data_IF_253250456518
#
_entry.id   IF_253250456518
#
_cell.length_a   1.000
_cell.length_b   1.000
_cell.length_c   1.000
_cell.angle_alpha   90.00
_cell.angle_beta   90.00
_cell.angle_gamma   90.00
#
_symmetry.space_group_name_H-M   'P 1'
#
loop_
_entity.id
_entity.type
_entity.pdbx_description
1 polymer ?
#
# COMPACT_ATOMS: atom_id res chain seq x y z
N UNK A 1 -6.55 33.99 6.73
CA UNK A 1 -7.50 32.81 6.41
C UNK A 1 -7.29 31.81 7.22
N UNK A 2 -8.54 31.07 7.81
CA UNK A 2 -7.76 30.21 8.82
C UNK A 2 -8.64 29.22 7.40
N UNK A 3 -7.81 28.39 6.52
CA UNK A 3 -7.34 27.30 5.77
C UNK A 3 -7.73 25.93 7.13
N UNK A 4 -9.16 25.83 6.97
CA UNK A 4 -9.89 24.44 8.08
C UNK A 4 -9.10 23.44 7.41
N UNK A 5 -8.23 22.65 8.45
CA UNK A 5 -7.43 21.40 8.06
C UNK A 5 -9.02 20.20 7.62
N UNK A 6 -8.67 20.27 5.86
CA UNK A 6 -9.72 19.64 5.63
C UNK A 6 -9.08 18.10 6.40
N UNK A 7 -10.07 17.45 7.21
CA UNK A 7 -9.04 15.85 8.13
C UNK A 7 -8.75 15.38 6.12
N UNK A 8 -7.36 14.96 6.19
CA UNK A 8 -7.11 14.07 5.32
C UNK A 8 -7.62 12.56 6.14
N UNK A 9 -7.94 11.89 4.98
CA UNK A 9 -8.32 10.37 5.57
C UNK A 9 -7.45 9.42 4.85
N UNK A 10 -6.69 8.69 5.96
CA UNK A 10 -5.42 7.58 5.37
C UNK A 10 -6.46 6.44 4.81
N UNK A 11 -6.57 6.03 3.47
CA UNK A 11 -7.04 4.84 3.16
C UNK A 11 -6.31 3.79 2.28
N UNK A 12 -6.62 2.68 2.18
CA UNK A 12 -5.44 2.24 1.22
C UNK A 12 -4.55 2.65 0.36
N UNK A 13 -5.02 3.31 -0.88
CA UNK A 13 -4.18 4.21 -1.68
C UNK A 13 -3.35 4.89 -1.00
N UNK A 14 -3.15 6.36 0.21
CA UNK A 14 -2.52 6.26 0.66
C UNK A 14 -1.49 6.16 1.57
N UNK A 15 -1.89 4.72 2.04
CA UNK A 15 -0.95 3.89 2.61
C UNK A 15 -0.16 3.70 1.86
N UNK A 16 -0.58 2.91 0.55
CA UNK A 16 -0.47 2.15 -0.27
C UNK A 16 1.00 2.77 -1.22
N UNK A 17 0.95 4.30 -1.38
CA UNK A 17 2.10 5.06 -1.97
C UNK A 17 2.94 5.33 -0.86
N UNK A 18 2.35 5.52 0.18
CA UNK A 18 3.81 5.78 1.26
C UNK A 18 4.44 4.39 1.47
N UNK A 19 4.35 3.34 1.51
CA UNK A 19 4.89 1.82 0.88
C UNK A 19 5.76 2.17 -0.22
N UNK A 20 4.97 2.47 -1.13
CA UNK A 20 5.58 2.67 -2.81
C UNK A 20 6.93 3.47 -2.73
N UNK A 21 6.66 4.92 -1.80
CA UNK A 21 7.69 5.67 -1.32
C UNK A 21 8.94 5.43 -0.76
N UNK A 22 8.77 4.33 0.38
CA UNK A 22 9.48 3.83 1.32
C UNK A 22 9.30 2.14 2.05
N UNK A 23 9.78 1.50 0.77
CA UNK A 23 9.22 -0.25 0.44
C UNK A 23 10.07 -0.75 1.87
N UNK A 24 10.01 -1.93 2.35
CA UNK A 24 10.50 -2.30 3.47
C UNK A 24 11.76 -2.69 2.70
N UNK A 25 12.93 -2.58 3.80
CA UNK A 25 13.95 -3.50 3.79
C UNK A 25 13.76 -4.81 4.45
N UNK A 26 14.37 -6.13 4.09
CA UNK A 26 14.55 -6.48 4.28
C UNK A 26 15.90 -7.06 4.88
N UNK A 27 15.78 -7.43 6.41
CA UNK A 27 17.38 -7.78 6.74
C UNK A 27 18.29 -8.71 6.18
N UNK A 28 17.92 -9.57 5.41
CA UNK A 28 18.49 -10.67 4.46
C UNK A 28 19.08 -10.21 3.00
N UNK A 29 18.35 -8.89 2.47
CA UNK A 29 18.19 -8.49 0.96
C UNK A 29 18.82 -7.37 1.53
N UNK A 30 19.86 -7.49 0.06
CA UNK A 30 20.05 -5.89 -0.39
C UNK A 30 19.34 -4.39 -0.47
N UNK A 31 19.90 -3.53 0.35
CA UNK A 31 19.05 -1.96 0.23
C UNK A 31 18.46 -1.80 -1.18
N UNK A 32 17.04 -1.74 -1.41
CA UNK A 32 16.74 -1.18 -2.79
C UNK A 32 17.60 -0.12 -3.35
N UNK A 33 18.11 -0.26 -5.03
CA UNK A 33 19.08 0.93 -5.36
C UNK A 33 18.00 1.67 -5.55
N UNK A 34 18.71 3.17 -6.40
CA UNK A 34 18.20 4.19 -6.76
C UNK A 34 17.63 4.09 -8.02
N UNK A 35 17.66 3.12 -8.50
CA UNK A 35 17.01 2.51 -9.79
C UNK A 35 15.32 2.08 -9.29
N UNK A 36 15.66 1.07 -8.59
CA UNK A 36 14.47 0.48 -8.32
C UNK A 36 13.69 1.49 -7.53
N UNK A 37 14.63 2.24 -6.68
CA UNK A 37 13.17 3.08 -6.05
C UNK A 37 12.49 3.86 -7.06
N UNK A 38 13.49 4.59 -8.18
CA UNK A 38 12.45 5.44 -9.14
C UNK A 38 11.28 4.61 -9.79
N UNK A 39 11.81 2.86 -9.52
CA UNK A 39 10.64 2.14 -10.20
C UNK A 39 9.28 2.31 -8.82
N UNK A 40 9.23 2.28 -8.06
CA UNK A 40 8.37 2.39 -7.05
C UNK A 40 7.69 3.59 -6.88
N UNK A 41 8.66 4.72 -7.43
CA UNK A 41 7.79 6.02 -7.25
C UNK A 41 7.18 6.33 -8.21
N UNK A 42 7.79 5.55 -9.47
CA UNK A 42 6.56 5.91 -10.65
C UNK A 42 5.16 5.10 -10.21
N UNK A 43 4.98 3.65 -9.64
CA UNK A 43 4.07 2.84 -9.47
C UNK A 43 3.46 4.12 -8.07
N UNK A 44 4.02 4.84 -7.20
CA UNK A 44 3.58 5.74 -6.16
C UNK A 44 2.11 6.81 -7.07
N UNK A 45 3.46 7.34 -7.90
CA UNK A 45 2.95 8.70 -8.58
C UNK A 45 1.19 7.93 -9.66
N UNK A 46 1.51 6.43 -9.82
CA UNK A 46 0.08 6.00 -10.77
C UNK A 46 -0.81 5.91 -9.82
N UNK A 47 -0.33 5.24 -8.28
CA UNK A 47 -1.49 4.87 -7.17
C UNK A 47 -2.37 6.34 -7.42
N UNK A 48 -1.44 7.67 -6.87
CA UNK A 48 -1.88 8.66 -6.88
C UNK A 48 -3.25 9.22 -7.79
N UNK A 49 -2.88 8.68 -9.12
CA UNK A 49 -3.58 9.50 -10.29
C UNK A 49 -4.81 8.69 -10.27
N UNK A 50 -4.58 7.50 -10.41
CA UNK A 50 -5.97 6.41 -10.39
C UNK A 50 -6.90 5.97 -9.46
N UNK A 51 -6.22 6.07 -7.82
CA UNK A 51 -6.72 5.72 -6.59
C UNK A 51 -6.66 4.14 -6.65
N UNK A 52 -7.76 4.21 -6.32
CA UNK A 52 -8.37 2.66 -6.29
C UNK A 52 -8.45 1.68 -7.31
N UNK A 53 -8.31 2.45 -8.54
CA UNK A 53 -9.08 1.57 -9.77
C UNK A 53 -7.50 1.31 -10.54
N UNK A 54 -7.56 -0.07 -9.85
CA UNK A 54 -6.23 -0.17 -10.50
C UNK A 54 -5.49 -1.99 -11.35
N UNK A 55 -7.08 -1.62 -12.40
CA UNK A 55 -6.75 -2.50 -13.38
C UNK A 55 -5.35 -2.50 -14.41
N UNK A 56 -5.10 -4.16 -14.22
CA UNK A 56 -4.10 -4.70 -15.28
C UNK A 56 -4.47 -4.11 -16.36
N UNK A 57 -3.41 -3.27 -17.51
CA UNK A 57 -3.97 -2.59 -18.63
C UNK A 57 -4.37 -4.13 -19.72
N UNK A 58 -4.77 -4.05 -20.39
CA UNK A 58 -5.25 -5.77 -21.69
C UNK A 58 -4.01 -5.46 -22.45
N UNK A 59 -3.60 -6.92 -22.85
CA UNK A 59 -2.18 -7.39 -23.57
C UNK A 59 -0.79 -7.05 -23.19
N UNK A 60 0.04 -6.55 -23.99
CA UNK A 60 1.23 -6.60 -23.37
C UNK A 60 1.51 -5.44 -22.61
N UNK A 61 0.68 -4.89 -22.14
CA UNK A 61 0.88 -3.32 -21.31
C UNK A 61 0.80 -3.43 -20.01
N UNK A 62 2.47 -3.57 -19.50
CA UNK A 62 3.19 -3.52 -18.31
C UNK A 62 3.25 -1.50 -18.29
N UNK A 63 2.22 -0.99 -17.00
CA UNK A 63 2.30 0.00 -16.03
C UNK A 63 3.39 -0.20 -15.12
N UNK A 64 3.43 0.89 -14.42
CA UNK A 64 4.31 1.31 -13.26
C UNK A 64 4.06 0.31 -12.35
N UNK A 65 3.01 0.18 -11.79
CA UNK A 65 2.39 -1.19 -10.76
C UNK A 65 2.99 -2.63 -11.40
N UNK A 66 2.73 -3.08 -12.20
CA UNK A 66 3.52 -4.07 -12.96
C UNK A 66 4.71 -4.03 -12.96
N UNK A 67 5.52 -3.30 -13.58
CA UNK A 67 7.02 -2.87 -13.48
C UNK A 67 7.25 -3.09 -11.85
N UNK A 68 7.17 -2.04 -10.85
CA UNK A 68 7.48 -2.40 -9.14
C UNK A 68 7.12 -3.56 -8.45
N UNK A 69 5.40 -4.62 -9.27
CA UNK A 69 5.70 -6.01 -8.80
C UNK A 69 6.49 -6.63 -9.48
N UNK A 70 7.02 -6.77 -10.45
CA UNK A 70 8.31 -7.51 -11.13
C UNK A 70 9.22 -6.97 -10.04
N UNK A 71 9.90 -5.99 -10.03
CA UNK A 71 11.01 -6.18 -8.98
C UNK A 71 10.96 -6.54 -7.74
N UNK A 72 9.99 -6.29 -7.06
CA UNK A 72 9.36 -6.75 -5.47
C UNK A 72 9.49 -8.54 -5.65
N UNK A 73 8.65 -8.76 -7.02
CA UNK A 73 9.08 -10.88 -6.56
C UNK A 73 10.43 -11.22 -7.55
N UNK A 74 11.30 -10.33 -8.03
CA UNK A 74 13.06 -10.62 -8.33
C UNK A 74 13.80 -10.70 -7.04
N UNK A 75 13.15 -9.82 -6.38
CA UNK A 75 13.95 -9.81 -5.27
C UNK A 75 13.34 -10.85 -4.28
N UNK A 76 12.12 -11.01 -4.08
CA UNK A 76 11.99 -12.30 -3.43
C UNK A 76 10.40 -12.97 -4.29
N UNK A 77 10.42 -14.62 -4.99
CA UNK A 77 9.19 -14.85 -5.24
C UNK A 77 8.04 -15.09 -4.78
N UNK A 78 6.96 -14.38 -4.94
CA UNK A 78 5.59 -14.39 -4.29
C UNK A 78 5.29 -13.22 -3.20
N UNK A 79 6.58 -12.04 -3.13
CA UNK A 79 6.23 -11.56 -2.05
C UNK A 79 5.39 -10.68 -2.21
N UNK A 80 4.82 -10.26 -3.85
CA UNK A 80 4.00 -9.37 -4.28
C UNK A 80 2.84 -10.29 -4.83
N UNK A 81 2.07 -10.93 -4.71
CA UNK A 81 1.09 -11.87 -5.55
C UNK A 81 0.90 -11.56 -6.68
N UNK A 82 0.53 -12.27 -7.53
CA UNK A 82 -0.76 -11.67 -8.70
C UNK A 82 -1.38 -12.43 -8.27
N UNK A 83 -2.94 -11.12 -8.29
CA UNK A 83 -4.07 -11.21 -7.85
C UNK A 83 -5.63 -10.88 -9.24
N UNK A 84 -6.53 -11.66 -8.87
CA UNK A 84 -7.68 -11.63 -10.10
C UNK A 84 -8.71 -11.06 -9.72
N UNK A 85 -9.88 -10.54 -9.97
CA UNK A 85 -10.84 -10.46 -9.36
C UNK A 85 -12.15 -10.91 -10.38
N UNK A 86 -13.10 -11.50 -9.85
CA UNK A 86 -13.95 -12.24 -10.48
C UNK A 86 -15.09 -10.96 -10.71
N UNK A 87 -15.49 -11.35 -12.46
CA UNK A 87 -16.60 -9.94 -12.99
C UNK A 87 -17.20 -10.78 -13.82
N UNK A 88 -18.35 -10.12 -14.17
CA UNK A 88 -19.39 -10.63 -14.56
C UNK A 88 -20.41 -11.27 -13.87
N UNK A 89 -21.78 -11.47 -14.26
CA UNK A 89 -23.00 -11.36 -13.38
C UNK A 89 -23.28 -12.49 -12.69
N UNK A 90 -22.08 -13.33 -13.21
CA UNK A 90 -22.29 -14.91 -12.81
C UNK A 90 -20.73 -15.15 -12.19
N UNK A 91 -19.57 -14.36 -12.41
CA UNK A 91 -18.61 -14.25 -12.19
C UNK A 91 -17.62 -15.35 -13.32
N UNK A 92 -17.81 -15.53 -14.10
CA UNK A 92 -17.56 -16.41 -15.52
C UNK A 92 -16.09 -16.01 -15.99
N UNK A 93 -16.20 -14.66 -15.87
CA UNK A 93 -15.12 -13.25 -16.08
C UNK A 93 -13.58 -13.24 -15.19
N UNK A 94 -12.52 -13.56 -15.39
CA UNK A 94 -11.62 -13.24 -14.28
C UNK A 94 -10.84 -11.75 -14.98
N UNK A 95 -10.28 -10.99 -14.22
CA UNK A 95 -9.58 -9.64 -14.48
C UNK A 95 -9.00 -9.57 -13.74
N UNK A 96 -7.07 -9.57 -14.35
CA UNK A 96 -5.94 -9.25 -13.44
C UNK A 96 -6.12 -7.85 -12.63
N UNK A 97 -6.01 -7.79 -11.27
CA UNK A 97 -5.73 -6.61 -10.56
C UNK A 97 -4.69 -6.67 -9.78
N UNK A 98 -3.78 -5.29 -9.52
CA UNK A 98 -2.71 -4.61 -9.01
C UNK A 98 -3.57 -4.91 -7.38
N UNK A 99 -3.60 -5.59 -6.79
CA UNK A 99 -3.71 -5.89 -4.86
C UNK A 99 -2.68 -4.97 -4.83
N UNK A 100 -3.40 -3.97 -3.71
CA UNK A 100 -2.40 -3.25 -3.27
C UNK A 100 -1.45 -2.92 -1.44
N UNK A 101 -2.05 -4.46 -1.22
CA UNK A 101 -1.77 -5.18 0.19
C UNK A 101 -0.75 -4.93 0.68
N UNK A 102 0.45 -5.69 -0.27
CA UNK A 102 2.07 -5.26 -0.02
C UNK A 102 2.47 -3.93 0.07
N UNK A 103 2.41 -2.92 -0.73
CA UNK A 103 2.34 -1.29 -0.62
C UNK A 103 1.71 -1.19 0.69
N UNK A 104 0.33 -1.13 0.90
CA UNK A 104 0.11 -0.82 2.19
C UNK A 104 0.28 -1.14 3.67
N UNK A 105 0.89 -2.23 3.70
CA UNK A 105 1.68 -3.28 4.25
C UNK A 105 3.07 -2.28 4.56
N UNK A 106 3.83 -2.26 3.45
CA UNK A 106 5.07 -1.22 3.78
C UNK A 106 4.93 0.14 4.46
N UNK A 107 3.65 0.81 3.98
CA UNK A 107 3.73 2.18 4.40
C UNK A 107 3.08 2.33 5.81
N UNK A 108 2.54 1.36 6.49
CA UNK A 108 1.75 1.18 7.66
C UNK A 108 3.21 0.65 8.53
N UNK A 109 4.00 -0.06 8.16
CA UNK A 109 5.10 -0.75 8.85
C UNK A 109 5.99 0.96 9.06
N UNK A 110 6.02 2.13 7.90
CA UNK A 110 6.75 3.31 7.92
C UNK A 110 5.99 4.34 8.96
N UNK A 111 4.92 3.65 9.08
CA UNK A 111 4.20 4.71 9.91
C UNK A 111 4.26 4.55 11.31
N UNK A 112 4.29 3.27 11.69
CA UNK A 112 4.10 2.69 13.36
C UNK A 112 5.54 3.18 13.47
N UNK A 113 7.12 3.19 12.56
CA UNK A 113 7.86 3.52 12.98
C UNK A 113 8.24 5.16 13.46
N UNK A 114 7.80 5.52 12.31
CA UNK A 114 7.22 6.92 12.76
C UNK A 114 6.71 7.42 13.92
N UNK A 115 5.51 6.94 14.46
CA UNK A 115 4.71 7.13 15.11
C UNK A 115 5.27 7.03 16.87
N UNK A 116 6.09 6.05 16.42
CA UNK A 116 7.30 5.69 17.60
C UNK A 116 8.28 6.75 17.66
N UNK A 117 9.08 6.54 16.90
CA UNK A 117 10.02 7.95 16.62
C UNK A 117 9.40 9.12 17.44
N UNK A 118 8.27 9.97 17.34
CA UNK A 118 7.32 10.83 17.75
C UNK A 118 7.30 10.69 19.45
N UNK A 119 7.56 9.33 19.65
CA UNK A 119 7.19 9.23 21.24
C UNK A 119 5.75 8.91 21.39
N UNK A 120 5.51 8.67 20.62
CA UNK A 120 3.58 7.90 21.14
C UNK A 120 3.65 6.77 21.91
N UNK A 121 3.13 6.27 22.94
CA UNK A 121 3.06 5.29 23.80
C UNK A 121 2.39 3.91 23.08
N UNK A 122 3.34 3.09 23.55
CA UNK A 122 2.38 1.34 23.08
C UNK A 122 0.87 1.64 23.54
N UNK A 123 0.66 1.92 24.71
CA UNK A 123 -1.07 1.90 24.76
C UNK A 123 -1.88 3.08 24.11
N UNK A 124 -1.19 3.82 23.08
CA UNK A 124 -1.68 4.76 21.96
C UNK A 124 -2.57 4.02 20.97
N UNK A 125 -3.61 4.58 21.07
CA UNK A 125 -4.95 4.27 19.68
C UNK A 125 -4.43 4.14 18.56
N UNK A 126 -3.50 4.34 17.98
CA UNK A 126 -2.72 4.31 16.58
C UNK A 126 -1.86 3.57 16.62
N UNK A 127 -1.14 3.47 17.22
CA UNK A 127 -0.15 2.55 17.66
C UNK A 127 -0.95 0.80 17.44
N UNK A 128 -1.94 1.04 18.42
CA UNK A 128 -2.77 -0.05 17.67
C UNK A 128 -3.66 -0.28 16.30
N UNK A 129 -4.05 0.66 16.27
CA UNK A 129 -5.16 0.56 15.48
C UNK A 129 -3.83 0.25 13.89
N UNK A 130 -2.39 0.74 13.61
CA UNK A 130 -1.15 0.44 13.03
C UNK A 130 -1.10 -0.79 12.78
N UNK A 131 -0.68 -1.26 14.15
CA UNK A 131 -0.30 -2.87 14.25
C UNK A 131 -1.61 -4.53 13.97
N UNK A 132 -2.75 -3.50 14.28
CA UNK A 132 -3.66 -4.49 13.92
C UNK A 132 -3.69 -4.40 12.31
N UNK A 133 -3.48 -3.29 11.29
CA UNK A 133 -3.83 -3.52 9.88
C UNK A 133 -2.25 -3.92 9.48
N UNK A 134 -1.79 -4.24 10.30
CA UNK A 134 -0.05 -4.96 9.93
C UNK A 134 -0.59 -6.49 9.61
N UNK A 135 -0.73 -6.61 10.80
CA UNK A 135 -1.34 -8.11 11.27
C UNK A 135 -2.37 -8.78 10.24
N UNK A 136 -3.33 -7.85 9.71
CA UNK A 136 -4.50 -8.09 8.73
C UNK A 136 -4.42 -8.51 7.56
N UNK A 137 -3.18 -7.02 6.80
CA UNK A 137 -2.70 -7.32 5.58
C UNK A 137 -1.62 -8.00 5.24
N UNK A 138 -0.66 -8.64 6.47
CA UNK A 138 0.10 -10.07 7.04
C UNK A 138 -1.00 -11.24 6.73
N UNK A 139 -1.87 -11.14 7.51
CA UNK A 139 -2.92 -12.33 7.31
C UNK A 139 -3.51 -12.41 5.69
N UNK A 140 -3.62 -11.30 5.37
CA UNK A 140 -4.27 -11.37 3.78
C UNK A 140 -3.29 -11.82 2.74
N UNK A 141 -1.96 -11.35 2.49
CA UNK A 141 -0.99 -11.23 1.44
C UNK A 141 -0.75 -13.11 1.85
N UNK A 142 -0.56 -13.71 3.17
CA UNK A 142 -0.66 -15.35 3.18
C UNK A 142 -1.45 -15.87 2.39
N UNK A 143 -2.46 -15.84 2.30
CA UNK A 143 -3.50 -16.54 1.72
C UNK A 143 -3.18 -16.40 0.15
N UNK A 144 -3.40 -14.82 -0.55
CA UNK A 144 -3.07 -14.38 -1.57
C UNK A 144 -1.59 -15.13 -2.08
N UNK A 145 -1.12 -15.77 -1.35
CA UNK A 145 -0.07 -16.47 -1.86
C UNK A 145 -0.22 -18.13 -2.37
N UNK A 146 -0.67 -18.24 -0.62
CA UNK A 146 -1.10 -20.15 -1.30
C UNK A 146 -1.82 -20.61 -2.05
N UNK A 147 -2.43 -19.71 -3.09
CA UNK A 147 -3.42 -19.53 -3.79
C UNK A 147 -2.70 -18.52 -5.03
N UNK A 148 -1.84 -19.63 -5.88
CA UNK A 148 -1.20 -18.78 -7.21
C UNK A 148 -2.28 -18.67 -8.11
N UNK A 149 -2.48 -17.17 -7.89
CA UNK A 149 -4.01 -17.00 -8.73
C UNK A 149 -4.80 -16.69 -7.65
N UNK A 150 -4.66 -16.16 -6.23
CA UNK A 150 -6.03 -15.84 -5.52
C UNK A 150 -6.92 -14.72 -5.93
N UNK A 151 -8.15 -15.05 -5.95
CA UNK A 151 -9.07 -13.81 -6.21
C UNK A 151 -9.19 -12.37 -5.04
N UNK A 152 -9.12 -11.13 -4.85
CA UNK A 152 -9.29 -10.67 -4.48
C UNK A 152 -10.69 -10.75 -3.44
N UNK A 153 -11.53 -10.95 -3.99
CA UNK A 153 -12.40 -11.05 -3.91
C UNK A 153 -12.79 -12.50 -3.12
N UNK A 154 -12.36 -13.17 -2.73
CA UNK A 154 -12.55 -14.66 -2.10
C UNK A 154 -11.88 -14.10 -0.44
N UNK A 155 -11.41 -12.93 -0.36
CA UNK A 155 -10.83 -12.50 1.00
C UNK A 155 -10.60 -11.25 1.28
N UNK A 156 -10.97 -10.93 3.05
CA UNK A 156 -11.68 -9.71 3.47
C UNK A 156 -10.74 -8.43 2.88
N UNK A 157 -11.27 -7.73 2.69
CA UNK A 157 -11.12 -6.45 2.59
C UNK A 157 -10.23 -5.37 4.09
N UNK A 158 -9.17 -4.71 3.57
CA UNK A 158 -8.72 -3.89 4.36
C UNK A 158 -9.40 -2.20 4.70
N UNK A 159 -10.37 -1.76 4.24
CA UNK A 159 -11.07 -0.72 3.94
C UNK A 159 -11.52 -0.36 5.83
N UNK A 160 -12.10 -1.22 6.22
CA UNK A 160 -12.77 -0.99 7.33
C UNK A 160 -11.94 -0.75 8.53
N UNK A 161 -10.40 -1.52 8.66
CA UNK A 161 -9.17 -1.46 9.25
C UNK A 161 -8.32 -0.06 9.03
N UNK A 162 -8.47 0.18 7.72
CA UNK A 162 -7.68 1.91 7.51
C UNK A 162 -8.72 3.03 7.97
N UNK A 163 -9.73 2.79 7.78
CA UNK A 163 -10.69 3.90 8.25
C UNK A 163 -10.76 4.05 10.05
N UNK A 164 -10.79 2.73 10.35
CA UNK A 164 -10.40 2.86 11.98
C UNK A 164 -8.92 3.28 12.23
N UNK A 165 -7.86 2.91 11.26
CA UNK A 165 -6.44 4.07 11.50
C UNK A 165 -6.66 5.24 11.49
N UNK A 166 -7.03 5.97 10.12
CA UNK A 166 -7.34 7.55 9.59
C UNK A 166 -8.31 7.53 11.30
N UNK A 167 -9.30 7.52 11.47
CA UNK A 167 -10.18 8.03 12.34
C UNK A 167 -9.08 8.11 13.56
N UNK A 168 -8.43 7.13 14.55
CA UNK A 168 -7.78 7.29 15.24
C UNK A 168 -6.16 8.25 15.31
N UNK A 169 -5.80 8.30 13.51
CA UNK A 169 -5.34 9.26 13.47
C UNK A 169 -5.68 10.73 13.98
N UNK A 170 -6.92 10.87 13.33
CA UNK A 170 -7.50 12.46 13.23
C UNK A 170 -7.58 12.39 15.37
N UNK A 171 -7.90 11.62 15.48
CA UNK A 171 -7.81 11.74 17.33
C UNK A 171 -6.93 12.15 17.77
N UNK A 172 -5.59 11.79 17.28
CA UNK A 172 -4.20 11.86 17.82
C UNK A 172 -3.47 12.71 17.64
N UNK A 173 -3.15 12.74 16.00
CA UNK A 173 -1.81 13.28 14.84
C UNK A 173 -2.43 14.12 14.08
N UNK A 174 -2.86 15.57 13.61
CA UNK A 174 -3.04 15.74 12.47
C UNK A 174 -1.75 16.06 11.52
N UNK A 175 -0.69 16.50 11.87
CA UNK A 175 0.45 16.57 11.24
C UNK A 175 1.60 15.56 10.55
N UNK A 176 0.79 14.58 10.97
CA UNK A 176 1.30 13.44 10.02
C UNK A 176 1.25 13.17 8.56
N UNK A 177 0.49 14.27 8.43
CA UNK A 177 -0.86 14.05 7.23
C UNK A 177 -0.36 14.73 6.14
N UNK A 178 1.05 16.07 5.96
CA UNK A 178 1.52 16.46 4.97
C UNK A 178 1.97 15.72 4.34
N UNK A 179 1.83 15.61 3.27
CA UNK A 179 2.31 14.99 1.90
C UNK A 179 3.91 15.39 1.60
N UNK A 180 4.80 14.38 1.51
CA UNK A 180 5.96 14.91 1.34
C UNK A 180 6.25 15.51 -0.10
N UNK A 181 6.26 16.53 -0.32
CA UNK A 181 6.06 17.61 -1.99
C UNK A 181 7.39 17.03 -2.87
N UNK A 182 6.12 15.95 -3.86
CA UNK A 182 7.27 15.47 -4.69
C UNK A 182 7.90 16.39 -5.23
N UNK A 183 9.37 16.99 -5.08
CA UNK A 183 9.78 18.03 -6.20
C UNK A 183 10.03 16.97 -7.15
N UNK A 184 9.45 17.63 -8.18
CA UNK A 184 9.66 17.12 -9.46
C UNK A 184 11.47 17.00 -10.04
N UNK A 185 11.67 16.17 -10.38
CA UNK A 185 12.76 15.54 -10.97
C UNK A 185 13.74 16.94 -11.85
N UNK A 186 14.69 17.47 -11.60
CA UNK A 186 15.51 18.38 -12.27
C UNK A 186 15.21 18.17 -13.94
N UNK A 187 14.64 19.12 -14.68
CA UNK A 187 15.26 19.09 -16.21
C UNK A 187 16.26 18.42 -16.54
#
# INVERSE_FOLDING_TARGET
MTDGFAGFRIGIAELAILGLLFPAECEDLPVWSVEDRAIFRRAADLVARKGDDLFVPPGDGQDALAEAQWEANARASGWWPFTWVKTGLDGDCSRQVHDLTLPLLWGTEWLLVELERRRFTYADPAIRAASDLIRQAKSRLDVLREHEGGFVNDVPDLRDVCERLSDTLQGCCPVLMAWPVLEPEPA
#
